data_IF_250236758748
#
_entry.id   IF_250236758748
#
_cell.length_a   1.000
_cell.length_b   1.000
_cell.length_c   1.000
_cell.angle_alpha   90.00
_cell.angle_beta   90.00
_cell.angle_gamma   90.00
#
_symmetry.space_group_name_H-M   'P 1'
#
loop_
_entity.id
_entity.type
_entity.pdbx_description
1 polymer ?
#
# COMPACT_ATOMS: atom_id res chain seq x y z
N UNK A 1 14.24 -24.45 1.58
CA UNK A 1 15.39 -25.26 1.82
C UNK A 1 15.22 -27.11 1.21
N UNK A 2 15.90 -27.20 1.31
CA UNK A 2 16.15 -28.96 0.68
C UNK A 2 15.73 -29.41 2.18
N UNK A 3 15.70 -31.17 2.24
CA UNK A 3 15.36 -32.26 3.04
C UNK A 3 16.52 -32.09 4.01
N UNK A 4 17.86 -31.54 3.83
CA UNK A 4 18.65 -31.30 4.65
C UNK A 4 19.12 -30.14 5.22
N UNK A 5 18.09 -29.38 4.84
CA UNK A 5 17.98 -27.69 5.33
C UNK A 5 18.96 -26.82 4.70
N UNK A 6 19.21 -27.29 3.23
CA UNK A 6 19.79 -26.14 2.66
C UNK A 6 19.56 -25.49 1.63
N UNK A 7 20.08 -24.25 1.45
CA UNK A 7 18.98 -23.53 0.20
C UNK A 7 20.21 -22.80 -0.50
N UNK A 8 20.82 -22.59 -1.59
CA UNK A 8 21.40 -22.15 -2.73
C UNK A 8 20.82 -20.49 -3.16
N UNK A 9 21.74 -19.53 -3.48
CA UNK A 9 21.15 -18.29 -4.21
C UNK A 9 22.02 -17.93 -4.87
N UNK A 10 21.71 -16.57 -5.82
CA UNK A 10 22.68 -16.46 -6.43
C UNK A 10 22.71 -14.84 -6.14
N UNK A 11 23.55 -13.69 -5.07
CA UNK A 11 23.30 -12.55 -5.06
C UNK A 11 24.22 -11.83 -5.62
N UNK A 12 24.09 -10.49 -5.61
CA UNK A 12 25.06 -9.31 -5.91
C UNK A 12 25.86 -9.44 -4.46
N UNK A 13 26.96 -8.50 -4.18
CA UNK A 13 27.84 -8.54 -3.39
C UNK A 13 27.38 -7.15 -2.72
N UNK A 14 28.38 -7.30 -1.15
CA UNK A 14 27.45 -6.31 -0.42
C UNK A 14 27.08 -6.78 1.08
N UNK A 15 26.36 -6.05 1.89
CA UNK A 15 25.79 -6.61 2.86
C UNK A 15 24.22 -7.19 2.68
N UNK A 16 24.09 -8.18 3.20
CA UNK A 16 22.72 -8.99 2.81
C UNK A 16 22.52 -9.23 4.79
N UNK A 17 21.07 -9.37 4.59
CA UNK A 17 20.24 -9.75 5.56
C UNK A 17 19.84 -11.24 5.44
N UNK A 18 20.22 -12.04 5.95
CA UNK A 18 19.29 -13.94 6.04
C UNK A 18 18.43 -14.06 7.29
N UNK A 19 17.46 -14.15 6.98
CA UNK A 19 16.27 -15.12 7.66
C UNK A 19 16.09 -16.02 7.78
N UNK A 20 16.06 -17.10 8.12
CA UNK A 20 15.45 -18.23 8.73
C UNK A 20 13.85 -18.52 9.52
N UNK A 21 13.23 -19.29 9.24
CA UNK A 21 11.81 -19.29 9.92
C UNK A 21 11.63 -20.91 10.03
N UNK A 22 11.19 -21.85 10.86
CA UNK A 22 10.30 -22.88 10.91
C UNK A 22 9.90 -23.34 12.26
N UNK A 23 8.73 -23.65 12.36
CA UNK A 23 8.26 -23.95 13.46
C UNK A 23 7.87 -23.05 14.62
N UNK A 24 7.92 -22.06 14.27
CA UNK A 24 7.78 -21.37 15.68
C UNK A 24 9.25 -20.65 16.24
N UNK A 25 10.03 -21.11 15.48
CA UNK A 25 11.94 -20.51 15.38
C UNK A 25 12.07 -19.86 14.71
N UNK A 26 13.24 -19.25 14.79
CA UNK A 26 13.24 -17.59 13.97
C UNK A 26 15.10 -16.76 14.28
N UNK A 27 15.85 -17.28 13.18
CA UNK A 27 17.06 -16.73 12.81
C UNK A 27 17.38 -15.08 11.99
N UNK A 28 17.82 -13.78 12.39
CA UNK A 28 18.53 -12.85 11.71
C UNK A 28 19.84 -13.06 11.96
N UNK A 29 20.80 -12.98 10.66
CA UNK A 29 21.99 -12.70 10.18
C UNK A 29 22.06 -11.96 9.42
N UNK A 30 23.06 -10.39 9.94
CA UNK A 30 23.62 -9.69 8.63
C UNK A 30 24.93 -10.34 8.30
N UNK A 31 25.50 -10.09 7.35
CA UNK A 31 26.54 -10.84 6.10
C UNK A 31 27.16 -9.66 5.41
N UNK A 32 28.45 -9.62 5.39
CA UNK A 32 29.11 -8.35 4.40
C UNK A 32 29.63 -9.88 3.49
N UNK A 33 29.24 -9.53 1.91
CA UNK A 33 29.70 -10.87 1.33
C UNK A 33 31.26 -10.08 0.46
N UNK A 34 31.00 -9.34 1.01
CA UNK A 34 32.26 -8.44 0.53
C UNK A 34 33.50 -8.45 0.74
N UNK A 35 33.50 -8.50 2.70
CA UNK A 35 34.61 -8.64 3.41
C UNK A 35 34.68 -9.93 3.89
N UNK A 36 33.81 -10.67 4.45
CA UNK A 36 33.79 -12.16 4.61
C UNK A 36 34.99 -13.18 3.82
N UNK A 37 35.11 -12.74 3.09
CA UNK A 37 36.74 -13.37 2.26
C UNK A 37 35.59 -13.90 0.66
N UNK A 38 34.92 -13.43 0.39
CA UNK A 38 33.89 -14.25 -0.87
C UNK A 38 34.56 -13.10 -2.11
N UNK A 39 35.54 -12.90 -1.87
CA UNK A 39 36.80 -11.75 -2.61
C UNK A 39 36.38 -12.06 -4.51
N UNK A 40 36.02 -13.02 -4.82
CA UNK A 40 35.61 -13.65 -6.31
C UNK A 40 34.92 -13.60 -6.86
N UNK A 41 34.37 -13.59 -8.03
CA UNK A 41 33.01 -13.42 -9.01
C UNK A 41 32.19 -14.54 -9.18
N UNK A 42 32.92 -15.46 -8.88
CA UNK A 42 32.30 -17.17 -8.72
C UNK A 42 32.53 -17.94 -7.29
N UNK A 43 32.64 -17.31 -6.60
CA UNK A 43 33.00 -18.20 -4.93
C UNK A 43 32.03 -18.26 -4.17
N UNK A 44 31.74 -20.04 -3.86
CA UNK A 44 30.22 -20.26 -3.19
C UNK A 44 30.99 -19.69 -1.21
N UNK A 45 30.20 -19.11 -0.70
CA UNK A 45 29.85 -18.91 0.35
C UNK A 45 28.77 -19.14 1.17
N UNK A 46 29.38 -20.30 2.17
CA UNK A 46 28.61 -21.09 3.02
C UNK A 46 27.46 -20.29 4.25
N UNK A 47 26.59 -20.31 4.60
CA UNK A 47 26.08 -19.53 6.06
C UNK A 47 25.48 -20.28 6.83
N UNK A 48 26.11 -20.42 8.27
CA UNK A 48 24.77 -21.50 8.83
C UNK A 48 24.31 -20.45 9.83
N UNK A 49 22.91 -20.63 9.65
CA UNK A 49 21.96 -20.35 10.40
C UNK A 49 21.14 -20.81 11.36
N UNK A 50 21.68 -21.00 12.84
CA UNK A 50 21.10 -21.53 13.69
C UNK A 50 19.73 -20.88 14.32
N UNK A 51 18.12 -21.92 14.49
CA UNK A 51 17.20 -21.55 14.82
C UNK A 51 17.32 -21.50 16.28
N UNK A 52 16.68 -20.45 16.78
CA UNK A 52 16.17 -20.25 18.46
C UNK A 52 14.53 -20.09 18.38
N UNK A 53 14.06 -20.36 19.48
CA UNK A 53 12.97 -19.70 19.61
C UNK A 53 12.64 -18.16 19.08
N UNK A 54 11.50 -18.06 18.68
CA UNK A 54 10.81 -16.79 18.17
C UNK A 54 11.52 -15.94 19.07
N UNK A 55 10.66 -15.45 20.22
CA UNK A 55 11.18 -14.69 21.12
C UNK A 55 12.73 -14.61 21.58
N UNK A 56 13.24 -15.49 21.69
CA UNK A 56 14.86 -15.29 21.83
C UNK A 56 15.50 -14.86 20.58
N UNK A 57 15.19 -15.16 19.12
CA UNK A 57 15.71 -15.04 18.27
C UNK A 57 15.59 -13.58 17.79
N UNK A 58 14.13 -13.08 18.22
CA UNK A 58 14.12 -11.80 17.46
C UNK A 58 14.61 -10.47 18.36
N UNK A 59 14.57 -11.11 19.71
CA UNK A 59 15.22 -10.61 21.17
C UNK A 59 16.66 -10.16 20.83
N UNK A 60 17.47 -11.42 20.24
CA UNK A 60 18.91 -11.31 19.61
C UNK A 60 19.00 -9.96 18.20
N UNK A 61 17.98 -10.33 17.60
CA UNK A 61 17.76 -9.32 16.32
C UNK A 61 17.97 -7.82 16.43
N UNK A 62 16.75 -7.88 18.00
CA UNK A 62 16.00 -6.52 18.29
C UNK A 62 17.61 -5.87 19.43
N UNK A 63 18.55 -6.40 20.08
CA UNK A 63 19.54 -6.47 20.51
C UNK A 63 20.87 -5.71 20.15
N UNK A 64 21.10 -6.50 18.69
CA UNK A 64 22.11 -5.67 17.95
C UNK A 64 22.24 -4.85 17.61
N UNK A 65 20.67 -3.82 17.19
CA UNK A 65 20.21 -3.05 16.47
C UNK A 65 19.68 -1.73 17.24
N UNK A 66 19.24 -1.84 18.39
CA UNK A 66 18.25 -0.79 19.12
C UNK A 66 19.74 -0.04 20.19
N UNK A 67 20.78 -0.16 20.27
CA UNK A 67 21.50 0.83 20.61
C UNK A 67 22.10 1.64 20.30
N UNK A 68 22.13 2.00 18.34
CA UNK A 68 23.04 2.62 17.92
C UNK A 68 21.95 3.30 16.70
N UNK A 69 21.12 4.22 16.80
CA UNK A 69 20.87 4.92 15.71
C UNK A 69 20.67 4.13 14.63
N UNK A 70 20.85 4.83 13.43
CA UNK A 70 20.61 4.54 11.97
C UNK A 70 21.91 3.56 11.57
N UNK A 71 21.70 2.25 10.65
CA UNK A 71 22.32 1.13 10.69
C UNK A 71 22.56 1.25 8.92
N UNK A 72 23.89 1.41 8.06
CA UNK A 72 23.86 1.80 7.39
C UNK A 72 24.38 0.17 6.47
N UNK A 73 23.90 -0.09 5.34
CA UNK A 73 23.95 -1.61 4.70
C UNK A 73 24.45 -0.60 3.23
N UNK A 74 25.44 -1.20 2.64
CA UNK A 74 25.59 -1.48 1.14
C UNK A 74 25.82 -2.46 0.31
N UNK A 75 24.44 -2.88 -0.66
CA UNK A 75 24.79 -3.19 -1.90
C UNK A 75 25.43 -2.88 -2.88
N UNK A 76 26.73 -3.99 -3.24
CA UNK A 76 27.12 -3.54 -4.31
C UNK A 76 26.60 -4.05 -5.86
N UNK A 77 26.61 -3.11 -6.84
CA UNK A 77 26.21 -4.21 -7.71
C UNK A 77 27.26 -4.98 -8.84
N UNK A 78 26.64 -5.83 -9.06
CA UNK A 78 27.57 -6.94 -10.22
C UNK A 78 28.61 -6.39 -10.77
N UNK A 79 29.66 -5.98 -10.37
CA UNK A 79 31.29 -6.24 -11.83
C UNK A 79 30.61 -6.10 -13.19
N UNK A 80 30.21 -7.57 -13.55
CA UNK A 80 30.14 -7.88 -15.11
C UNK A 80 28.73 -7.85 -15.73
N UNK A 81 28.41 -7.01 -14.61
CA UNK A 81 26.70 -5.98 -15.31
C UNK A 81 27.41 -5.07 -16.65
N UNK A 82 27.82 -6.35 -18.01
CA UNK A 82 28.12 -5.78 -19.19
C UNK A 82 26.71 -4.34 -19.54
N UNK A 83 27.08 -3.41 -18.80
CA UNK A 83 25.82 -2.33 -19.95
C UNK A 83 26.28 -2.49 -21.28
N UNK A 84 25.78 -3.47 -21.70
CA UNK A 84 25.38 -3.00 -23.34
C UNK A 84 25.23 -1.49 -23.49
N UNK A 85 26.01 -0.73 -23.57
CA UNK A 85 25.82 0.95 -24.18
C UNK A 85 25.40 0.37 -25.60
N UNK A 86 23.95 0.55 -25.53
CA UNK A 86 23.40 0.48 -26.58
C UNK A 86 24.12 1.46 -27.80
N UNK A 87 24.47 0.76 -28.67
CA UNK A 87 25.59 1.66 -29.60
C UNK A 87 24.30 2.01 -30.45
N UNK A 88 23.19 2.97 -30.66
CA UNK A 88 21.99 3.25 -31.32
C UNK A 88 23.16 4.22 -32.42
N UNK A 89 23.08 4.38 -33.04
CA UNK A 89 23.48 5.54 -34.29
C UNK A 89 22.51 7.10 -33.85
N UNK A 90 23.22 8.18 -34.27
CA UNK A 90 22.33 9.39 -33.95
C UNK A 90 20.93 9.04 -35.40
N UNK A 91 21.17 8.69 -36.16
CA UNK A 91 20.32 8.30 -37.18
C UNK A 91 19.01 7.35 -36.36
N UNK A 92 19.59 6.39 -35.83
CA UNK A 92 18.63 5.49 -34.88
C UNK A 92 17.83 6.25 -33.67
N UNK A 93 18.38 6.79 -33.01
CA UNK A 93 18.04 7.67 -32.04
C UNK A 93 16.85 8.90 -32.75
N UNK A 94 17.49 9.47 -33.44
CA UNK A 94 16.44 10.42 -34.23
C UNK A 94 15.27 9.71 -34.85
N UNK A 95 15.46 8.58 -35.21
CA UNK A 95 14.35 8.07 -36.18
C UNK A 95 13.26 7.21 -34.66
N UNK A 96 13.52 6.82 -33.42
CA UNK A 96 13.21 6.38 -32.64
C UNK A 96 12.39 7.65 -32.03
N UNK A 97 13.02 8.92 -31.66
CA UNK A 97 12.39 10.10 -31.03
C UNK A 97 11.36 10.44 -32.05
N UNK A 98 11.20 10.38 -32.96
CA UNK A 98 10.23 10.55 -34.36
C UNK A 98 8.93 10.21 -34.20
N UNK A 99 9.51 8.59 -34.30
CA UNK A 99 8.22 7.40 -34.28
C UNK A 99 7.56 8.14 -32.49
N UNK A 100 8.72 8.16 -32.14
CA UNK A 100 7.75 8.50 -30.33
C UNK A 100 6.91 9.57 -30.79
N UNK A 101 7.31 11.06 -31.43
CA UNK A 101 6.42 11.71 -31.57
C UNK A 101 4.96 11.79 -32.62
N UNK A 102 5.46 11.32 -33.27
CA UNK A 102 4.01 10.44 -34.12
C UNK A 102 2.97 9.88 -33.33
N UNK A 103 3.49 8.93 -32.95
CA UNK A 103 2.86 8.12 -31.90
C UNK A 103 1.82 9.01 -30.32
N UNK A 104 2.60 9.63 -29.96
CA UNK A 104 1.94 10.68 -29.07
C UNK A 104 1.03 11.50 -30.07
N UNK A 105 1.24 11.88 -30.91
CA UNK A 105 0.41 13.04 -32.02
C UNK A 105 -1.05 12.34 -32.58
N UNK A 106 -0.64 10.84 -32.96
CA UNK A 106 -1.67 10.36 -33.06
C UNK A 106 -2.78 9.81 -32.03
N UNK A 107 -2.21 9.38 -30.89
CA UNK A 107 -2.70 9.28 -29.34
C UNK A 107 -3.67 10.30 -28.72
N UNK A 108 -3.05 11.83 -28.68
CA UNK A 108 -3.86 12.68 -28.70
C UNK A 108 -4.50 13.16 -29.55
N UNK A 109 -5.03 12.89 -31.40
CA UNK A 109 -5.35 13.17 -31.96
C UNK A 109 -6.79 12.33 -31.54
N UNK A 110 -6.45 10.93 -31.49
CA UNK A 110 -7.41 9.97 -30.82
C UNK A 110 -8.59 9.99 -30.08
N UNK A 111 -7.71 10.77 -28.38
CA UNK A 111 -8.60 10.91 -27.47
C UNK A 111 -8.77 12.60 -27.89
N UNK A 112 -8.23 13.65 -28.22
CA UNK A 112 -9.01 14.44 -28.72
C UNK A 112 -10.88 14.37 -29.65
N UNK A 113 -10.58 13.26 -30.48
CA UNK A 113 -12.18 12.65 -31.12
C UNK A 113 -12.84 12.12 -29.75
N UNK A 114 -12.25 10.88 -29.21
CA UNK A 114 -13.04 10.21 -28.44
C UNK A 114 -13.79 11.23 -27.05
N UNK A 115 -13.40 12.45 -26.49
CA UNK A 115 -13.95 13.41 -25.73
C UNK A 115 -14.37 14.31 -25.97
N UNK A 116 -14.68 14.87 -27.80
CA UNK A 116 -15.15 16.09 -28.13
C UNK A 116 -16.65 16.38 -27.45
N UNK A 117 -17.01 15.54 -27.25
CA UNK A 117 -18.66 15.44 -27.13
C UNK A 117 -18.56 15.50 -26.00
N UNK A 118 -18.12 14.96 -24.64
CA UNK A 118 -18.05 15.05 -23.09
C UNK A 118 -17.48 16.76 -22.95
N UNK A 119 -16.46 17.20 -23.60
CA UNK A 119 -15.90 18.41 -23.05
C UNK A 119 -16.34 19.29 -23.80
N UNK A 120 -17.48 19.21 -25.50
CA UNK A 120 -18.17 20.38 -25.47
C UNK A 120 -19.89 20.53 -24.92
N UNK A 121 -19.94 19.32 -23.87
CA UNK A 121 -21.20 19.24 -23.11
C UNK A 121 -20.88 19.86 -21.75
N UNK A 122 -19.90 19.05 -20.86
CA UNK A 122 -19.37 19.91 -19.82
C UNK A 122 -18.11 20.30 -20.00
N UNK A 123 -17.89 21.52 -20.74
CA UNK A 123 -16.37 22.02 -20.58
C UNK A 123 -15.51 22.24 -19.39
N UNK A 124 -16.15 22.28 -17.78
CA UNK A 124 -16.15 22.26 -16.72
C UNK A 124 -15.40 21.35 -16.13
N UNK A 125 -15.73 20.32 -16.47
CA UNK A 125 -14.72 19.38 -16.57
C UNK A 125 -14.12 18.23 -17.89
N UNK A 126 -13.02 19.37 -18.45
CA UNK A 126 -12.41 19.27 -19.45
C UNK A 126 -11.25 18.23 -19.05
N UNK A 127 -10.64 18.44 -18.23
CA UNK A 127 -9.20 17.54 -17.71
C UNK A 127 -9.55 16.50 -17.41
N UNK A 128 -10.54 15.99 -16.73
CA UNK A 128 -11.47 14.77 -16.12
C UNK A 128 -11.55 14.04 -17.27
N UNK A 129 -12.99 14.92 -18.30
CA UNK A 129 -12.82 13.78 -20.00
C UNK A 129 -11.55 13.47 -20.37
N UNK A 130 -10.57 14.37 -20.44
CA UNK A 130 -8.92 14.28 -21.18
C UNK A 130 -8.64 12.77 -20.41
N UNK A 131 -8.69 12.89 -19.11
CA UNK A 131 -8.37 11.79 -18.36
C UNK A 131 -9.33 10.40 -18.44
N UNK A 132 -10.65 10.51 -18.83
CA UNK A 132 -11.62 9.46 -18.89
C UNK A 132 -11.07 8.99 -20.48
N UNK A 133 -10.74 9.37 -21.38
CA UNK A 133 -10.52 9.17 -22.88
C UNK A 133 -12.16 8.54 -22.87
N UNK A 134 -11.71 7.23 -23.45
CA UNK A 134 -12.57 6.07 -24.40
C UNK A 134 -14.15 6.11 -23.32
N UNK A 135 -13.87 6.04 -21.83
CA UNK A 135 -14.97 6.21 -20.90
C UNK A 135 -15.94 7.90 -20.17
N UNK A 136 -15.28 8.64 -21.43
CA UNK A 136 -16.05 10.43 -21.13
C UNK A 136 -17.61 10.19 -21.79
N UNK A 137 -17.50 9.82 -22.28
CA UNK A 137 -19.23 9.58 -22.72
C UNK A 137 -20.48 8.63 -22.06
N UNK A 138 -19.32 7.65 -20.71
CA UNK A 138 -20.12 7.25 -19.64
C UNK A 138 -20.32 8.20 -18.88
N UNK A 139 -19.24 9.03 -17.96
CA UNK A 139 -19.18 10.28 -17.53
C UNK A 139 -19.99 11.23 -17.78
N UNK A 140 -20.42 11.53 -19.31
CA UNK A 140 -21.07 12.14 -19.47
C UNK A 140 -22.66 11.80 -19.26
N UNK A 141 -22.73 10.55 -19.96
CA UNK A 141 -24.63 9.91 -19.70
C UNK A 141 -24.91 10.18 -17.82
N UNK A 142 -24.15 9.89 -17.03
CA UNK A 142 -23.75 10.12 -15.36
C UNK A 142 -24.16 11.30 -15.02
N UNK A 143 -23.57 12.88 -16.08
CA UNK A 143 -24.09 13.84 -14.77
C UNK A 143 -24.75 14.08 -15.97
N UNK A 144 -25.49 13.84 -16.83
CA UNK A 144 -26.37 14.43 -17.72
C UNK A 144 -27.96 13.83 -17.29
N UNK A 145 -28.16 13.09 -16.64
CA UNK A 145 -29.43 11.82 -16.17
C UNK A 145 -30.44 13.17 -15.36
N UNK A 146 -29.76 13.41 -13.92
CA UNK A 146 -30.55 14.57 -13.58
C UNK A 146 -29.48 15.59 -12.80
N UNK A 147 -30.61 16.56 -12.43
CA UNK A 147 -29.56 17.73 -11.28
C UNK A 147 -29.22 17.47 -10.20
N UNK A 148 -29.26 15.98 -9.78
CA UNK A 148 -28.14 15.53 -8.39
C UNK A 148 -27.00 16.09 -8.30
N UNK A 149 -26.77 16.97 -6.86
CA UNK A 149 -25.68 17.59 -6.81
C UNK A 149 -24.26 16.33 -6.40
N UNK A 150 -24.95 15.80 -5.80
CA UNK A 150 -24.12 14.53 -5.48
C UNK A 150 -23.10 13.92 -6.40
N UNK A 151 -23.64 13.88 -7.98
CA UNK A 151 -22.93 13.92 -9.25
C UNK A 151 -21.81 14.08 -9.21
N UNK A 152 -21.50 15.09 -9.19
CA UNK A 152 -20.00 15.98 -9.28
C UNK A 152 -19.15 15.43 -8.28
N UNK A 153 -19.54 15.53 -6.89
CA UNK A 153 -19.12 14.94 -5.95
C UNK A 153 -18.66 13.47 -5.91
N UNK A 154 -19.85 12.35 -6.54
CA UNK A 154 -18.84 11.23 -6.67
C UNK A 154 -18.15 11.43 -7.67
N UNK A 155 -18.19 11.75 -8.67
CA UNK A 155 -16.76 11.73 -9.87
C UNK A 155 -15.58 12.66 -9.01
N UNK A 156 -15.64 13.27 -8.40
CA UNK A 156 -14.32 14.62 -7.64
C UNK A 156 -13.97 13.58 -6.27
N UNK A 157 -14.98 12.28 -5.74
CA UNK A 157 -14.10 11.58 -5.37
C UNK A 157 -13.10 10.16 -6.24
N UNK A 158 -13.58 9.85 -7.18
CA UNK A 158 -12.87 9.23 -7.90
C UNK A 158 -11.26 9.32 -8.18
N UNK A 159 -10.51 8.22 -8.89
CA UNK A 159 -8.88 8.37 -9.02
C UNK A 159 -9.16 8.48 -10.21
N UNK A 160 -7.93 8.98 -11.06
CA UNK A 160 -7.67 8.79 -12.56
C UNK A 160 -8.12 7.25 -12.83
N UNK A 161 -7.80 6.19 -12.11
CA UNK A 161 -7.94 5.51 -13.08
C UNK A 161 -9.86 4.44 -13.14
N UNK A 162 -9.95 5.13 -11.91
CA UNK A 162 -11.70 5.03 -11.74
C UNK A 162 -12.78 5.66 -13.01
N UNK A 163 -12.42 7.02 -13.28
CA UNK A 163 -12.67 7.83 -14.03
C UNK A 163 -12.41 7.20 -15.71
N UNK A 164 -11.32 6.20 -15.76
CA UNK A 164 -11.60 5.63 -17.75
C UNK A 164 -12.29 3.94 -16.89
N UNK A 165 -12.52 3.62 -16.13
CA UNK A 165 -13.13 2.87 -16.19
C UNK A 165 -14.51 2.31 -15.34
N UNK A 166 -15.00 3.28 -14.66
CA UNK A 166 -16.42 3.35 -14.25
C UNK A 166 -17.67 3.81 -14.76
N UNK A 167 -18.50 2.69 -15.48
CA UNK A 167 -19.62 3.02 -16.45
C UNK A 167 -21.16 3.92 -15.12
N UNK A 168 -22.06 4.17 -16.23
CA UNK A 168 -22.33 5.03 -15.82
C UNK A 168 -23.67 4.60 -14.67
N UNK A 169 -23.98 3.12 -15.21
CA UNK A 169 -24.68 2.61 -13.80
C UNK A 169 -23.95 2.00 -13.05
N UNK A 170 -22.58 1.59 -13.11
CA UNK A 170 -22.03 1.58 -11.30
C UNK A 170 -21.84 2.79 -10.80
N UNK A 171 -21.79 3.89 -11.44
CA UNK A 171 -21.87 5.14 -10.42
C UNK A 171 -23.47 5.60 -10.04
N UNK A 172 -24.75 4.93 -10.75
CA UNK A 172 -25.94 5.46 -10.09
C UNK A 172 -26.06 4.45 -8.82
N UNK A 173 -25.78 3.30 -9.45
CA UNK A 173 -25.75 2.31 -7.95
C UNK A 173 -25.02 2.62 -6.48
N UNK A 174 -23.63 3.71 -6.64
CA UNK A 174 -23.19 4.11 -5.53
C UNK A 174 -23.90 6.01 -5.03
N UNK A 175 -24.51 6.27 -5.70
CA UNK A 175 -25.10 7.52 -6.06
C UNK A 175 -26.61 7.37 -4.92
N UNK A 176 -26.99 6.23 -5.16
CA UNK A 176 -28.00 5.58 -4.09
C UNK A 176 -28.18 6.19 -2.80
N UNK A 177 -26.40 6.54 -1.91
CA UNK A 177 -25.92 6.37 -0.81
C UNK A 177 -27.21 7.34 0.04
N UNK A 178 -27.85 7.47 0.76
CA UNK A 178 -28.48 8.41 1.87
C UNK A 178 -27.64 9.55 2.63
N UNK A 179 -27.77 10.61 2.51
CA UNK A 179 -27.20 11.55 3.31
C UNK A 179 -27.91 11.40 5.16
N UNK A 180 -26.79 11.59 5.88
CA UNK A 180 -27.03 11.57 7.30
C UNK A 180 -26.56 12.58 7.75
N UNK A 181 -26.38 12.64 9.11
CA UNK A 181 -26.03 13.98 9.98
C UNK A 181 -24.75 13.96 10.40
N UNK A 182 -23.52 13.41 9.20
CA UNK A 182 -22.45 13.52 9.37
C UNK A 182 -21.87 14.84 8.73
N UNK A 183 -20.48 15.27 8.48
CA UNK A 183 -20.42 16.02 7.81
C UNK A 183 -19.77 15.45 6.37
N UNK A 184 -19.93 16.65 5.55
CA UNK A 184 -19.42 16.80 4.43
C UNK A 184 -18.39 15.48 2.95
N UNK A 185 -17.25 16.00 3.86
CA UNK A 185 -16.23 14.89 3.72
C UNK A 185 -16.58 13.16 3.78
N UNK A 186 -17.19 13.13 5.05
CA UNK A 186 -17.43 11.73 5.76
C UNK A 186 -18.36 11.67 4.78
N UNK A 187 -19.53 12.28 4.06
CA UNK A 187 -20.14 11.38 3.11
C UNK A 187 -19.93 11.16 1.94
N UNK A 188 -18.93 12.33 1.00
CA UNK A 188 -18.10 11.96 -0.12
C UNK A 188 -17.31 10.97 0.41
N UNK A 189 -16.43 10.83 1.12
CA UNK A 189 -15.03 9.89 0.48
C UNK A 189 -15.93 8.08 1.75
N UNK A 190 -16.61 8.50 2.57
CA UNK A 190 -16.58 7.29 3.18
C UNK A 190 -17.84 6.68 3.22
N UNK A 191 -18.75 7.38 2.23
CA UNK A 191 -19.84 6.97 2.20
C UNK A 191 -20.39 6.62 -0.05
N UNK A 192 -20.40 7.62 -0.17
CA UNK A 192 -20.52 8.08 -2.01
C UNK A 192 -19.56 7.36 -2.30
N UNK A 193 -18.40 7.49 -2.42
CA UNK A 193 -17.10 7.28 -3.19
C UNK A 193 -17.13 5.87 -3.05
N UNK A 194 -17.25 5.29 -4.50
CA UNK A 194 -17.62 3.73 -4.85
C UNK A 194 -15.83 2.82 -4.12
N UNK A 195 -14.54 3.27 -4.25
CA UNK A 195 -13.79 2.79 -4.15
C UNK A 195 -13.11 2.74 -2.32
N UNK A 196 -12.51 1.34 -2.63
CA UNK A 196 -12.31 0.97 -1.07
C UNK A 196 -11.39 1.06 -0.94
N UNK A 197 -10.25 0.43 -1.87
CA UNK A 197 -8.77 -0.03 -1.78
C UNK A 197 -8.36 -0.42 -3.48
N UNK A 198 -8.27 -1.33 -3.72
CA UNK A 198 -7.75 -1.40 -4.80
C UNK A 198 -8.18 -2.50 -5.53
N UNK A 199 -9.31 -2.69 -4.92
CA UNK A 199 -10.73 -3.73 -5.64
C UNK A 199 -10.90 -2.96 -6.96
N UNK A 200 -11.62 -4.15 -7.63
CA UNK A 200 -12.50 -4.13 -8.93
C UNK A 200 -14.03 -3.34 -8.36
N UNK A 201 -13.98 -2.22 -9.18
CA UNK A 201 -15.74 -1.82 -8.37
C UNK A 201 -16.62 -2.07 -9.00
N UNK A 202 -17.78 -2.84 -8.99
CA UNK A 202 -19.01 -2.80 -9.43
C UNK A 202 -20.09 -2.19 -8.76
N UNK A 203 -21.42 -2.59 -8.96
CA UNK A 203 -22.80 -1.94 -8.47
C UNK A 203 -22.53 -2.98 -7.12
N UNK A 204 -21.85 -2.58 -6.30
CA UNK A 204 -21.68 -3.68 -5.13
C UNK A 204 -23.52 -3.20 -4.15
N UNK A 205 -23.88 -2.09 -3.97
CA UNK A 205 -24.73 -1.58 -3.06
C UNK A 205 -26.04 -2.63 -3.35
N UNK A 206 -26.42 -2.36 -4.45
CA UNK A 206 -27.54 -3.05 -5.17
C UNK A 206 -27.79 -4.55 -4.66
N UNK A 207 -26.50 -5.23 -5.27
CA UNK A 207 -26.35 -6.40 -5.24
C UNK A 207 -25.83 -7.06 -3.47
N UNK A 208 -25.22 -6.16 -3.00
CA UNK A 208 -25.61 -6.37 -1.34
C UNK A 208 -26.75 -6.37 -1.07
N UNK A 209 -27.51 -5.54 -1.11
CA UNK A 209 -29.35 -5.39 -0.51
C UNK A 209 -29.83 -6.40 -1.14
N UNK A 210 -29.27 -6.86 -2.14
CA UNK A 210 -30.75 -8.56 -2.25
C UNK A 210 -29.44 -9.54 -1.97
N UNK A 211 -28.56 -9.48 -1.82
CA UNK A 211 -27.94 -10.81 -1.17
C UNK A 211 -28.73 -11.16 0.65
N UNK A 212 -28.77 -10.03 0.83
CA UNK A 212 -28.68 -9.72 2.43
C UNK A 212 -30.38 -9.61 2.55
N UNK A 213 -31.42 -10.19 3.50
CA UNK A 213 -32.50 -10.61 3.98
C UNK A 213 -32.68 -9.15 4.80
N UNK A 214 -34.05 -8.79 4.72
CA UNK A 214 -34.42 -7.88 5.57
C UNK A 214 -34.22 -7.57 6.70
N UNK A 215 -33.75 -8.70 7.57
CA UNK A 215 -33.80 -8.71 8.87
C UNK A 215 -32.64 -8.61 9.26
N UNK A 216 -31.64 -8.67 8.20
CA UNK A 216 -30.19 -8.75 8.15
C UNK A 216 -30.11 -7.49 8.10
N UNK A 217 -30.06 -6.56 7.21
CA UNK A 217 -30.15 -5.47 6.85
C UNK A 217 -30.37 -4.12 7.96
N UNK A 218 -31.88 -4.66 8.70
CA UNK A 218 -32.23 -3.76 10.02
C UNK A 218 -31.21 -3.96 11.24
N UNK A 219 -30.71 -5.25 11.04
CA UNK A 219 -30.24 -5.97 12.01
C UNK A 219 -28.79 -4.93 12.41
N UNK A 220 -27.81 -5.55 10.29
CA UNK A 220 -26.62 -4.60 10.73
C UNK A 220 -26.47 -2.95 10.61
N UNK A 221 -27.83 -2.21 10.15
CA UNK A 221 -28.11 -0.96 10.29
C UNK A 221 -28.25 -0.85 11.59
N UNK A 222 -28.47 -1.42 12.34
CA UNK A 222 -28.74 -0.95 14.06
C UNK A 222 -27.45 -1.33 15.26
N UNK A 223 -27.20 -2.19 14.44
CA UNK A 223 -25.60 -2.68 15.11
C UNK A 223 -24.41 -3.55 13.87
N UNK A 224 -23.38 -2.44 13.20
CA UNK A 224 -22.83 -3.13 12.60
C UNK A 224 -21.58 -3.72 12.63
N UNK A 225 -21.64 -3.78 14.19
CA UNK A 225 -20.76 -5.12 14.66
C UNK A 225 -21.51 -6.44 14.11
N UNK A 226 -22.37 -6.73 13.85
CA UNK A 226 -23.05 -7.91 13.33
C UNK A 226 -22.05 -8.08 11.87
N UNK A 227 -22.18 -6.74 11.41
CA UNK A 227 -21.41 -7.36 9.67
C UNK A 227 -20.35 -8.00 9.81
N UNK A 228 -19.52 -7.65 11.04
CA UNK A 228 -18.06 -8.74 10.79
C UNK A 228 -18.36 -10.17 11.38
N UNK A 229 -19.47 -10.42 12.34
CA UNK A 229 -19.73 -11.91 12.66
C UNK A 229 -20.53 -12.11 11.53
N UNK A 230 -20.99 -11.79 10.70
CA UNK A 230 -21.43 -12.55 8.95
C UNK A 230 -20.47 -12.58 8.17
N UNK A 231 -19.76 -11.82 8.13
CA UNK A 231 -18.70 -11.97 7.06
C UNK A 231 -17.70 -13.42 7.61
N UNK A 232 -17.48 -13.09 9.15
CA UNK A 232 -16.56 -13.99 9.56
C UNK A 232 -17.46 -15.73 9.00
N UNK A 233 -18.56 -15.91 9.47
CA UNK A 233 -19.22 -17.07 9.36
C UNK A 233 -19.53 -17.42 7.87
N UNK A 234 -19.73 -16.39 6.88
CA UNK A 234 -20.06 -16.65 5.67
C UNK A 234 -19.04 -16.51 4.66
N UNK A 235 -17.70 -16.09 5.01
CA UNK A 235 -16.56 -16.02 4.05
C UNK A 235 -15.51 -16.95 4.38
N UNK A 236 -14.77 -17.86 4.15
CA UNK A 236 -13.51 -18.90 4.17
C UNK A 236 -12.87 -17.73 3.89
N UNK A 237 -12.06 -17.44 5.16
CA UNK A 237 -10.52 -16.82 4.98
C UNK A 237 -9.65 -17.46 4.42
N UNK A 238 -8.61 -17.56 3.42
CA UNK A 238 -7.70 -18.40 2.79
C UNK A 238 -6.24 -17.49 2.92
N UNK A 239 -5.30 -17.81 3.87
CA UNK A 239 -3.84 -17.31 3.72
C UNK A 239 -3.12 -17.33 3.13
N UNK A 240 -3.59 -17.75 2.31
CA UNK A 240 -2.21 -18.54 1.05
C UNK A 240 -3.00 -17.18 0.03
N UNK A 241 -3.48 -16.76 0.18
CA UNK A 241 -4.25 -15.20 -1.22
C UNK A 241 -3.91 -13.85 -0.18
N UNK A 242 -2.83 -14.31 0.58
CA UNK A 242 -2.80 -12.61 1.59
C UNK A 242 -1.90 -11.59 0.56
N UNK A 243 -2.38 -11.18 -0.83
CA UNK A 243 -1.73 -10.03 -1.06
C UNK A 243 -2.16 -8.90 -1.30
N UNK A 244 -1.82 -7.73 -0.76
CA UNK A 244 -2.61 -7.09 0.02
C UNK A 244 -2.81 -5.72 -1.85
N UNK A 245 -2.48 -6.36 -2.50
CA UNK A 245 -2.79 -5.65 -4.23
C UNK A 245 -3.49 -6.63 -4.92
N UNK A 246 -3.89 -7.77 -4.34
CA UNK A 246 -5.05 -8.76 -4.96
C UNK A 246 -5.88 -8.84 -3.99
N UNK A 247 -7.05 -8.11 -4.12
CA UNK A 247 -8.20 -8.45 -3.85
C UNK A 247 -9.29 -8.57 -4.36
N UNK A 248 -10.27 -9.45 -3.89
CA UNK A 248 -11.69 -9.85 -4.21
C UNK A 248 -12.44 -8.76 -4.38
N UNK A 249 -13.21 -8.15 -5.52
CA UNK A 249 -14.91 -7.56 -5.05
C UNK A 249 -15.19 -7.66 -4.02
N UNK A 250 -16.28 -6.85 -3.17
CA UNK A 250 -17.66 -7.06 -2.38
C UNK A 250 -18.17 -7.96 -2.90
N UNK A 251 -18.71 -8.62 -4.27
CA UNK A 251 -19.14 -8.57 -5.12
C UNK A 251 -18.71 -10.45 -5.72
N UNK A 252 -17.05 -10.32 -5.75
CA UNK A 252 -17.12 -11.83 -6.20
C UNK A 252 -16.50 -12.44 -4.65
N UNK A 253 -16.24 -11.93 -3.23
CA UNK A 253 -16.50 -12.67 -2.25
C UNK A 253 -17.61 -12.62 -1.87
N UNK A 254 -18.74 -12.51 -2.00
CA UNK A 254 -19.66 -13.26 -2.02
C UNK A 254 -20.38 -14.12 -2.48
N UNK A 255 -20.07 -13.90 -3.62
CA UNK A 255 -20.58 -15.11 -4.72
C UNK A 255 -19.61 -16.73 -4.71
N UNK A 256 -18.00 -16.19 -4.27
CA UNK A 256 -17.40 -16.78 -4.04
C UNK A 256 -17.25 -17.81 -2.47
N UNK A 257 -17.83 -17.17 -1.45
CA UNK A 257 -17.75 -17.31 -0.26
C UNK A 257 -16.42 -17.58 0.29
N UNK A 258 -15.33 -16.69 -0.20
CA UNK A 258 -14.42 -16.75 0.42
C UNK A 258 -13.52 -15.34 0.01
N UNK A 259 -12.55 -15.05 0.81
CA UNK A 259 -11.41 -13.62 0.46
C UNK A 259 -9.88 -13.79 1.38
N UNK A 260 -9.10 -13.47 1.25
CA UNK A 260 -7.94 -13.00 1.94
C UNK A 260 -8.27 -11.82 3.40
N UNK A 261 -7.66 -11.42 3.81
CA UNK A 261 -7.71 -10.71 5.01
C UNK A 261 -8.41 -8.90 4.58
N UNK A 262 -7.42 -9.00 3.72
CA UNK A 262 -7.62 -7.40 3.08
C UNK A 262 -9.82 -7.68 2.69
N UNK A 263 -9.93 -8.96 1.69
CA UNK A 263 -11.13 -8.78 1.07
C UNK A 263 -12.51 -8.68 1.82
N UNK A 264 -11.97 -9.80 2.96
CA UNK A 264 -12.77 -9.84 4.12
C UNK A 264 -13.06 -7.86 4.84
N UNK A 265 -12.40 -7.49 4.66
CA UNK A 265 -12.64 -6.12 5.34
C UNK A 265 -13.05 -5.53 4.35
N UNK A 266 -12.83 -5.16 2.98
CA UNK A 266 -13.21 -4.74 1.98
C UNK A 266 -14.94 -4.86 1.81
N UNK A 267 -14.94 -6.36 2.44
CA UNK A 267 -16.81 -6.78 1.93
C UNK A 267 -17.63 -6.07 3.40
N UNK A 268 -16.77 -5.85 4.72
CA UNK A 268 -17.46 -5.35 5.55
C UNK A 268 -17.83 -3.64 5.26
N UNK A 269 -16.99 -2.87 4.46
CA UNK A 269 -17.17 -1.58 4.48
C UNK A 269 -17.93 -1.77 3.03
N UNK A 270 -17.94 -2.79 2.17
CA UNK A 270 -19.06 -2.24 1.60
C UNK A 270 -20.44 -2.89 1.75
N UNK A 271 -20.67 -3.37 2.97
CA UNK A 271 -21.90 -3.86 3.77
C UNK A 271 -22.33 -2.16 4.41
N UNK A 272 -21.55 -1.94 4.73
CA UNK A 272 -22.04 -0.68 5.94
C UNK A 272 -22.06 0.35 5.13
N UNK A 273 -21.46 0.69 3.92
CA UNK A 273 -21.96 1.99 2.96
C UNK A 273 -22.88 1.38 2.18
N UNK A 274 -23.34 -0.02 1.94
CA UNK A 274 -24.72 -0.55 1.30
C UNK A 274 -25.79 -0.55 2.53
N UNK A 275 -25.54 -0.12 3.23
CA UNK A 275 -27.23 0.16 4.19
C UNK A 275 -26.25 1.49 4.76
N UNK A 276 -25.68 2.31 3.88
CA UNK A 276 -26.27 3.88 4.28
C UNK A 276 -24.71 4.02 6.14
N UNK A 277 -23.85 3.32 6.07
CA UNK A 277 -22.92 4.09 7.34
C UNK A 277 -21.78 4.15 6.91
N UNK A 278 -21.37 5.13 6.95
CA UNK A 278 -19.79 5.78 6.33
C UNK A 278 -19.38 4.95 7.00
N UNK A 279 -18.12 4.08 6.31
CA UNK A 279 -16.89 3.11 6.66
C UNK A 279 -15.67 3.39 5.67
N UNK A 280 -14.43 3.09 5.79
CA UNK A 280 -13.80 3.10 5.43
C UNK A 280 -12.90 2.17 5.69
N UNK A 281 -11.40 1.95 5.43
CA UNK A 281 -10.45 1.31 5.33
C UNK A 281 -9.36 2.02 6.34
N UNK A 282 -8.81 1.72 7.44
CA UNK A 282 -7.58 2.53 7.57
C UNK A 282 -6.55 1.80 7.13
N UNK A 283 -5.77 2.87 6.32
CA UNK A 283 -4.76 2.24 5.16
C UNK A 283 -3.74 1.71 5.96
N UNK A 284 -3.22 2.35 7.23
CA UNK A 284 -1.81 2.06 8.27
C UNK A 284 -1.92 0.49 8.88
N UNK A 285 -3.46 0.45 9.45
CA UNK A 285 -3.94 -1.22 10.03
C UNK A 285 -4.25 -2.21 8.99
N UNK A 286 -4.84 -1.86 8.04
CA UNK A 286 -5.84 -2.58 6.90
C UNK A 286 -6.56 -3.02 8.03
N UNK A 287 -7.35 -2.18 8.82
CA UNK A 287 -7.98 -2.50 9.75
C UNK A 287 -9.87 -1.62 9.10
N UNK A 288 -10.83 -2.25 8.98
CA UNK A 288 -11.86 -1.84 8.73
C UNK A 288 -12.81 -0.49 9.62
N UNK A 289 -12.83 0.75 9.66
CA UNK A 289 -13.59 1.72 10.25
C UNK A 289 -14.92 1.94 9.88
N UNK A 290 -15.73 2.24 10.97
CA UNK A 290 -17.58 2.39 10.71
C UNK A 290 -18.10 3.44 11.38
N UNK A 291 -18.68 4.69 10.87
CA UNK A 291 -19.05 5.40 11.99
C UNK A 291 -19.96 5.56 12.67
N UNK A 292 -19.87 5.61 14.04
CA UNK A 292 -20.68 5.54 15.22
C UNK A 292 -20.71 6.41 16.32
N UNK A 293 -22.11 6.97 17.09
CA UNK A 293 -21.83 8.11 17.83
C UNK A 293 -20.87 9.45 17.36
N UNK A 294 -20.79 9.60 16.71
CA UNK A 294 -19.84 11.08 16.21
C UNK A 294 -18.45 10.54 15.91
N UNK A 295 -18.24 9.50 15.94
CA UNK A 295 -16.83 8.94 15.03
C UNK A 295 -16.16 7.75 14.57
N UNK A 296 -15.46 7.41 13.78
CA UNK A 296 -14.77 6.08 13.21
C UNK A 296 -14.48 5.02 13.91
N UNK A 297 -15.12 3.78 14.64
CA UNK A 297 -14.82 2.65 15.05
C UNK A 297 -14.30 1.19 14.75
N UNK A 298 -13.42 1.02 14.64
CA UNK A 298 -13.03 -0.40 14.24
C UNK A 298 -14.06 -1.53 15.32
N UNK A 299 -14.60 -2.67 14.29
CA UNK A 299 -14.94 -3.15 15.19
C UNK A 299 -14.61 -3.91 16.63
N UNK A 300 -15.50 -4.25 17.33
CA UNK A 300 -14.48 -5.15 18.99
C UNK A 300 -13.81 -6.14 18.43
N UNK A 301 -14.33 -6.98 17.88
CA UNK A 301 -13.70 -8.48 17.72
C UNK A 301 -12.43 -8.42 17.13
N UNK A 302 -11.84 -6.89 17.00
CA UNK A 302 -10.57 -6.90 16.44
C UNK A 302 -10.12 -6.09 17.35
N UNK A 303 -9.51 -5.85 18.49
CA UNK A 303 -8.95 -4.96 19.93
C UNK A 303 -8.45 -4.07 19.21
N UNK A 304 -8.26 -3.10 19.98
CA UNK A 304 -8.19 -1.64 19.40
C UNK A 304 -7.02 -1.53 19.92
N UNK A 305 -5.66 -1.43 19.50
CA UNK A 305 -4.32 -1.41 19.77
C UNK A 305 -4.47 0.36 19.95
N UNK A 306 -3.88 0.23 21.49
CA UNK A 306 -3.82 1.34 21.68
C UNK A 306 -2.27 1.89 20.56
N UNK A 307 -2.67 3.02 20.40
CA UNK A 307 -1.94 4.03 19.09
C UNK A 307 -0.89 4.87 19.97
N UNK A 308 -0.26 5.31 18.95
CA UNK A 308 1.33 6.27 19.50
C UNK A 308 1.19 7.40 18.36
N UNK A 309 2.22 8.58 18.68
CA UNK A 309 2.63 9.10 17.44
C UNK A 309 3.98 9.04 16.85
N UNK A 310 3.76 8.75 15.52
CA UNK A 310 5.34 8.78 14.70
C UNK A 310 5.56 10.04 14.26
N UNK A 311 6.23 11.29 15.00
CA UNK A 311 6.93 11.93 14.02
C UNK A 311 8.02 11.84 13.07
N UNK A 312 7.88 12.11 11.87
CA UNK A 312 9.23 12.23 10.88
C UNK A 312 9.59 13.32 10.32
N UNK A 313 11.08 13.56 10.43
CA UNK A 313 11.68 14.65 10.22
C UNK A 313 12.56 14.86 9.17
N UNK A 314 12.16 15.53 7.36
CA UNK A 314 12.93 15.03 6.54
C UNK A 314 13.94 16.30 6.36
N UNK A 315 15.16 15.80 5.87
CA UNK A 315 15.93 16.73 5.45
C UNK A 315 15.72 17.54 4.46
N UNK A 316 15.45 19.31 4.56
CA UNK A 316 15.44 20.37 3.50
C UNK A 316 15.75 19.77 1.98
N UNK A 317 14.78 19.88 1.17
CA UNK A 317 15.14 19.44 -0.41
C UNK A 317 15.46 17.96 -0.76
N UNK A 318 15.00 16.86 0.08
CA UNK A 318 14.68 15.86 -0.17
C UNK A 318 12.97 14.94 -0.35
N UNK A 319 13.14 14.49 -1.45
CA UNK A 319 11.81 14.13 -1.84
C UNK A 319 11.99 12.79 -1.92
N UNK A 320 11.20 12.28 -0.70
CA UNK A 320 10.85 10.80 -0.34
C UNK A 320 9.62 10.36 -0.38
N UNK A 321 9.93 9.36 -1.26
CA UNK A 321 8.47 8.83 -1.82
C UNK A 321 8.36 7.18 -1.30
N UNK A 322 7.24 7.19 -0.25
CA UNK A 322 6.85 6.04 0.16
C UNK A 322 6.93 4.40 -1.13
N UNK A 323 7.47 3.42 -0.60
CA UNK A 323 8.07 2.34 -1.22
C UNK A 323 8.97 2.52 -2.08
N UNK A 324 9.66 3.42 -2.73
CA UNK A 324 10.30 3.98 -3.24
C UNK A 324 12.23 3.97 -2.79
N UNK A 325 11.84 4.91 -1.95
CA UNK A 325 12.48 5.50 -1.24
C UNK A 325 13.08 5.14 0.40
N UNK A 326 11.82 4.91 0.63
CA UNK A 326 11.64 4.39 2.11
C UNK A 326 10.30 3.64 2.36
N UNK A 327 10.47 2.79 3.23
CA UNK A 327 9.38 1.66 3.67
C UNK A 327 9.30 1.75 5.60
N UNK A 328 8.00 1.43 5.84
CA UNK A 328 7.89 1.40 7.35
C UNK A 328 7.30 0.26 7.21
N UNK A 329 8.20 -0.94 8.13
CA UNK A 329 7.54 -2.17 8.99
C UNK A 329 6.59 -2.78 10.01
N UNK A 330 5.70 -3.09 10.71
CA UNK A 330 5.87 -3.49 12.00
C UNK A 330 5.75 -4.52 12.37
N UNK A 331 6.60 -4.94 13.34
CA UNK A 331 6.95 -6.47 14.14
C UNK A 331 5.37 -7.20 14.27
N UNK A 332 5.43 -8.27 13.62
CA UNK A 332 4.32 -8.78 13.91
C UNK A 332 4.40 -10.13 14.35
N UNK A 333 4.57 -10.72 15.19
CA UNK A 333 5.09 -12.25 15.65
C UNK A 333 6.48 -12.18 15.61
N UNK A 334 6.88 -12.88 14.80
CA UNK A 334 8.70 -12.82 14.51
C UNK A 334 9.24 -12.19 13.44
N UNK A 335 8.30 -11.30 12.70
CA UNK A 335 9.16 -10.60 11.23
C UNK A 335 8.50 -9.23 10.93
N UNK A 336 8.83 -8.48 10.40
CA UNK A 336 8.69 -7.31 9.98
C UNK A 336 7.06 -7.16 8.91
N UNK A 337 6.07 -7.21 9.28
CA UNK A 337 5.10 -6.78 7.38
C UNK A 337 5.39 -4.99 7.50
N UNK A 338 5.86 -4.69 5.93
CA UNK A 338 5.68 -4.02 5.38
C UNK A 338 4.56 -3.21 5.21
N UNK A 339 3.89 -1.83 5.60
CA UNK A 339 2.61 -1.05 6.05
C UNK A 339 2.41 -0.50 4.60
N UNK A 340 1.58 -0.60 4.39
CA UNK A 340 1.02 0.30 3.08
C UNK A 340 0.38 1.53 3.53
N UNK A 341 1.38 2.29 2.80
CA UNK A 341 1.02 3.73 3.03
C UNK A 341 1.37 4.59 1.79
N UNK A 342 0.63 4.13 0.72
CA UNK A 342 0.64 4.47 -0.48
C UNK A 342 0.34 5.84 -0.72
N UNK A 343 0.69 7.00 -1.31
CA UNK A 343 0.74 8.63 -1.08
C UNK A 343 1.08 8.99 -0.02
N UNK A 344 1.65 8.75 1.33
CA UNK A 344 2.16 9.49 2.29
C UNK A 344 3.25 10.79 1.79
N UNK A 345 3.46 11.78 1.87
CA UNK A 345 4.03 13.50 1.20
C UNK A 345 4.05 13.86 2.69
N UNK A 346 5.59 14.33 2.45
CA UNK A 346 6.04 15.66 3.93
C UNK A 346 5.45 16.78 3.61
N UNK A 347 4.88 17.23 4.08
CA UNK A 347 4.16 18.46 4.65
C UNK A 347 5.09 19.44 5.69
N UNK A 348 5.39 20.32 4.78
CA UNK A 348 6.45 21.25 5.30
C UNK A 348 7.78 20.79 6.02
N UNK A 349 8.17 19.37 5.17
CA UNK A 349 9.31 18.59 5.92
C UNK A 349 8.98 17.72 6.97
N UNK A 350 7.14 17.58 7.71
CA UNK A 350 7.18 16.79 8.48
C UNK A 350 6.23 15.72 7.78
N UNK A 351 6.07 14.69 8.69
CA UNK A 351 5.52 13.66 8.51
C UNK A 351 4.54 12.80 9.55
N UNK A 352 3.55 13.30 9.51
CA UNK A 352 2.86 12.58 11.33
C UNK A 352 1.87 11.11 10.84
N UNK A 353 2.18 10.31 11.75
CA UNK A 353 1.64 9.16 11.81
C UNK A 353 1.26 8.65 13.11
N UNK A 354 -0.03 8.25 13.36
CA UNK A 354 -0.79 7.65 14.12
C UNK A 354 -0.44 5.96 13.99
N UNK A 355 0.32 5.40 14.80
CA UNK A 355 0.47 4.20 14.96
C UNK A 355 0.33 3.14 16.10
N UNK A 356 -0.03 1.93 15.58
CA UNK A 356 0.09 1.09 17.22
C UNK A 356 1.14 0.81 17.85
N UNK A 357 0.69 0.68 19.08
CA UNK A 357 2.09 0.53 19.80
C UNK A 357 2.69 -0.96 19.60
N UNK A 358 3.70 -0.98 19.51
CA UNK A 358 4.65 -1.25 19.00
C UNK A 358 6.47 -2.01 18.62
N UNK A 359 6.78 -2.53 18.16
CA UNK A 359 8.03 -2.00 17.50
C UNK A 359 7.77 -2.30 15.99
N UNK A 360 8.70 -1.41 15.28
CA UNK A 360 8.61 -0.68 13.91
C UNK A 360 10.36 -0.56 13.29
N UNK A 361 10.54 -0.80 12.37
CA UNK A 361 11.17 -0.58 11.02
C UNK A 361 11.41 0.25 10.28
N UNK A 362 11.99 1.17 10.17
CA UNK A 362 12.14 2.35 8.70
C UNK A 362 13.60 1.83 8.26
N UNK A 363 13.61 1.72 7.15
CA UNK A 363 14.57 1.48 5.98
C UNK A 363 14.22 2.73 4.73
N UNK A 364 15.07 3.01 4.87
CA UNK A 364 15.58 4.01 3.31
C UNK A 364 16.38 3.81 2.36
N UNK A 365 16.76 3.60 1.23
CA UNK A 365 17.73 3.26 0.78
C UNK A 365 17.67 4.50 -0.75
N UNK A 366 18.98 4.51 -0.79
CA UNK A 366 19.44 5.58 -1.94
C UNK A 366 19.93 4.79 -3.47
N UNK A 367 19.85 4.62 -4.36
CA UNK A 367 20.35 4.21 -5.57
C UNK A 367 21.16 4.79 -6.05
N UNK A 368 22.28 4.61 -6.51
CA UNK A 368 24.10 5.04 -6.94
C UNK A 368 23.75 4.95 -8.50
N UNK A 369 24.27 5.98 -9.00
CA UNK A 369 24.30 6.07 -10.80
C UNK A 369 24.76 4.35 -11.65
N UNK A 370 26.07 4.33 -10.38
CA UNK A 370 26.92 2.98 -10.89
C UNK A 370 26.11 1.47 -10.65
N UNK A 371 24.97 1.56 -9.97
CA UNK A 371 23.93 0.46 -9.54
C UNK A 371 24.22 0.06 -8.19
N UNK A 372 25.08 0.40 -7.63
CA UNK A 372 24.60 0.19 -6.05
C UNK A 372 23.86 0.78 -4.98
N UNK A 373 23.60 0.64 -4.27
CA UNK A 373 22.57 1.25 -3.14
C UNK A 373 22.91 1.07 -1.91
N UNK A 374 22.86 1.79 -1.39
CA UNK A 374 23.05 2.53 -0.14
C UNK A 374 21.38 2.26 0.47
N UNK A 375 21.67 1.62 1.90
CA UNK A 375 20.49 1.13 2.58
C UNK A 375 20.73 1.88 3.92
N UNK A 376 19.49 2.73 4.75
CA UNK A 376 20.21 2.90 6.23
C UNK A 376 18.47 2.08 7.05
N UNK A 377 18.57 1.74 8.32
CA UNK A 377 17.46 1.08 9.05
C UNK A 377 17.80 1.62 10.27
N UNK A 378 16.39 1.57 10.96
CA UNK A 378 16.37 2.53 12.01
C UNK A 378 15.23 1.24 12.64
N UNK A 379 15.47 0.73 13.91
CA UNK A 379 14.48 0.45 14.59
C UNK A 379 13.91 1.14 15.89
N UNK A 380 12.75 1.34 16.10
CA UNK A 380 12.35 1.87 17.05
C UNK A 380 11.28 1.28 18.04
N UNK A 381 10.59 2.33 18.76
CA UNK A 381 9.25 1.48 19.61
C UNK A 381 7.83 2.71 19.76
N UNK A 382 6.67 2.67 19.54
CA UNK A 382 5.89 3.23 19.47
C UNK A 382 5.25 2.93 20.79
N UNK A 383 5.01 3.71 21.96
CA UNK A 383 4.07 3.71 23.03
C UNK A 383 2.68 4.58 22.78
N UNK A 384 1.95 3.80 23.85
CA UNK A 384 0.41 4.27 23.87
C UNK A 384 0.76 5.98 24.10
N UNK A 385 0.05 6.54 23.28
CA UNK A 385 -0.31 8.25 23.87
C UNK A 385 1.18 8.92 23.98
N UNK A 386 2.51 8.36 23.42
CA UNK A 386 3.81 8.86 23.24
C UNK A 386 4.02 9.76 22.23
N UNK A 387 4.80 10.65 22.01
CA UNK A 387 5.51 11.00 20.58
C UNK A 387 6.68 10.09 20.48
N UNK A 388 6.46 9.72 19.55
CA UNK A 388 8.42 8.86 18.47
C UNK A 388 8.99 9.94 17.56
N UNK A 389 9.52 11.14 17.64
CA UNK A 389 10.78 11.73 16.91
C UNK A 389 11.41 11.45 16.44
N UNK A 390 11.50 10.70 14.95
CA UNK A 390 13.15 10.66 14.14
C UNK A 390 12.86 11.49 13.18
N UNK A 391 14.16 11.45 12.54
CA UNK A 391 15.08 12.21 11.61
C UNK A 391 15.20 11.48 10.54
N UNK A 392 14.77 11.63 8.75
CA UNK A 392 15.09 10.84 8.05
C UNK A 392 16.66 11.07 7.66
N UNK A 393 17.26 9.69 6.94
CA UNK A 393 18.64 9.59 7.35
C UNK A 393 19.50 10.43 6.18
N UNK A 394 20.50 10.76 6.42
CA UNK A 394 21.34 11.82 5.34
C UNK A 394 22.77 11.12 5.05
N UNK A 395 22.32 10.51 3.75
CA UNK A 395 23.53 9.54 3.12
C UNK A 395 24.78 10.39 2.89
N UNK A 396 24.62 11.48 3.06
CA UNK A 396 25.77 12.44 2.39
C UNK A 396 26.69 12.81 3.94
N UNK A 397 26.04 12.79 4.74
CA UNK A 397 26.54 12.77 6.56
C UNK A 397 27.17 11.48 7.30
N UNK A 398 28.57 10.92 6.46
CA UNK A 398 28.71 9.93 7.20
C UNK A 398 29.41 9.73 8.80
N UNK A 399 29.14 11.09 9.52
CA UNK A 399 29.40 10.91 10.99
C UNK A 399 28.31 10.66 11.56
N UNK A 400 28.51 9.85 12.23
CA UNK A 400 27.42 8.90 13.68
C UNK A 400 26.89 8.00 13.11
N UNK A 401 26.99 7.45 11.77
CA UNK A 401 26.33 6.02 11.43
C UNK A 401 27.41 4.88 11.59
N UNK A 402 26.99 3.92 12.31
CA UNK A 402 27.85 2.82 12.74
C UNK A 402 27.97 1.83 12.26
N UNK A 403 28.74 1.24 11.05
CA UNK A 403 28.70 0.12 10.58
C UNK A 403 28.39 -1.08 11.38
N UNK A 404 27.73 -2.17 10.47
CA UNK A 404 27.58 -3.13 11.25
C UNK A 404 28.57 -4.22 11.57
N UNK A 405 28.26 -4.40 13.41
CA UNK A 405 29.37 -4.61 13.76
C UNK A 405 28.42 -6.32 13.45
N UNK A 406 29.75 -7.10 13.42
CA UNK A 406 29.65 -8.30 13.31
C UNK A 406 29.31 -8.84 14.81
N UNK A 407 27.87 -9.10 14.74
CA UNK A 407 27.50 -10.06 15.88
C UNK A 407 28.12 -11.45 15.97
N UNK A 408 29.38 -11.55 17.13
CA UNK A 408 30.13 -12.64 17.34
C UNK A 408 29.49 -13.83 17.81
#
# INVERSE_FOLDING_TARGET
>A
TDEQGEASIRLGLGDIRLQARSEGKFVERYCNLAEDGVGAADADCAVTLVLKDSEAGMKDALSGISACGWHLAKLCAPKEVVVRESVLSEEEVSRGTRRLADAVKLREERFGQLTRHAIAVHPEEEERMRVAGENAEELTAFLEKDDNPDRKKLLDSLTKKDNKDLRAEVLEDHLSAKRGSWAEDIHVQDLLCPRIWLEEIGAYRSYICSVLTAQEQEAFASNPELIWNYVNQNITYIPEEEYDTLCASPIGCLKLKMGSAVSRTILFIAICRSLNIPARLDKSLMLPEYWADGAFRVPVSRAQASKGTLLLRNIPGKGWIYAQHWTLGRLEKDHFVTMNHAGLVFEKETLELFLPVGIYRLIAVKRLLNGDQEAAELLFAIEKEKQTELYMPDFEKTDGVMPWEKAS
#
